data_IF_328039209431
#
_entry.id   IF_328039209431
#
_cell.length_a   1.000
_cell.length_b   1.000
_cell.length_c   1.000
_cell.angle_alpha   90.00
_cell.angle_beta   90.00
_cell.angle_gamma   90.00
#
_symmetry.space_group_name_H-M   'P 1'
#
loop_
_entity.id
_entity.type
_entity.pdbx_description
1 polymer ?
#
# COMPACT_ATOMS: atom_id res chain seq x y z
N UNK A 1 3.85 10.00 -16.80
CA UNK A 1 2.81 8.84 -16.77
C UNK A 1 1.47 9.44 -16.39
N UNK A 2 0.67 8.88 -16.47
CA UNK A 2 -1.17 9.82 -15.73
C UNK A 2 -1.26 10.22 -14.54
N UNK A 3 -2.45 11.11 -14.15
CA UNK A 3 -2.52 11.85 -13.02
C UNK A 3 -2.65 10.79 -12.15
N UNK A 4 -3.50 9.33 -12.61
CA UNK A 4 -4.05 8.61 -11.91
C UNK A 4 -2.52 7.69 -10.87
N UNK A 5 -1.61 7.42 -11.44
CA UNK A 5 -0.30 6.92 -11.03
C UNK A 5 0.58 7.27 -9.70
N UNK A 6 -0.50 8.91 -9.65
CA UNK A 6 0.36 9.85 -7.88
C UNK A 6 -1.08 9.64 -7.28
N UNK A 7 -1.88 9.56 -7.80
CA UNK A 7 -2.90 9.28 -6.95
C UNK A 7 -3.35 8.58 -6.14
N UNK A 8 -2.89 7.73 -6.37
CA UNK A 8 -3.00 5.94 -5.61
C UNK A 8 -2.58 6.12 -5.07
N UNK A 9 -1.06 6.38 -4.94
CA UNK A 9 0.27 6.40 -3.21
C UNK A 9 -0.57 7.35 -2.43
N UNK A 10 -1.43 8.54 -3.38
CA UNK A 10 -1.98 9.22 -1.95
C UNK A 10 -2.73 9.07 -1.24
N UNK A 11 -3.92 8.51 -2.20
CA UNK A 11 -4.89 7.30 -1.79
C UNK A 11 -4.27 6.69 -0.32
N UNK A 12 -3.71 5.98 -0.76
CA UNK A 12 -2.76 4.57 0.11
C UNK A 12 -1.45 5.63 1.61
N UNK A 13 -1.47 6.24 1.19
CA UNK A 13 -0.98 7.80 2.46
C UNK A 13 -2.07 8.10 3.16
N UNK A 14 -3.21 8.39 2.97
CA UNK A 14 -4.40 8.97 3.49
C UNK A 14 -5.14 7.14 4.22
N UNK A 15 -4.81 6.63 3.50
CA UNK A 15 -5.78 5.05 4.18
C UNK A 15 -4.41 5.01 5.80
N UNK A 16 -3.37 5.63 5.19
CA UNK A 16 -1.80 4.35 6.34
C UNK A 16 -2.15 5.45 7.48
N UNK A 17 -2.09 7.02 7.12
CA UNK A 17 -3.00 7.59 8.33
C UNK A 17 -3.92 7.44 9.33
N UNK A 18 -4.66 7.08 8.29
CA UNK A 18 -6.27 7.01 9.26
C UNK A 18 -5.52 5.53 10.07
N UNK A 19 -5.30 4.66 9.31
CA UNK A 19 -4.62 3.15 10.14
C UNK A 19 -3.68 3.75 11.20
N UNK A 20 -2.84 4.60 11.09
CA UNK A 20 -1.88 5.09 12.15
C UNK A 20 -2.44 5.97 13.24
N UNK A 21 -3.72 6.74 12.62
CA UNK A 21 -4.94 6.99 13.73
C UNK A 21 -5.53 6.20 14.74
N UNK A 22 -5.93 4.62 13.90
CA UNK A 22 -6.66 3.67 14.58
C UNK A 22 -5.74 3.01 15.73
N UNK A 23 -4.65 3.05 15.20
CA UNK A 23 -3.34 2.65 16.41
C UNK A 23 -2.64 3.25 17.33
N UNK A 24 -2.84 4.29 17.25
CA UNK A 24 -2.79 5.47 18.35
C UNK A 24 -4.14 5.44 19.57
N UNK A 25 -5.40 5.55 18.73
CA UNK A 25 -7.03 5.21 19.52
C UNK A 25 -6.85 4.03 20.39
N UNK A 26 -6.27 3.06 19.94
CA UNK A 26 -6.18 1.05 20.92
C UNK A 26 -5.46 1.30 21.98
N UNK A 27 -4.47 2.19 21.60
CA UNK A 27 -4.16 2.57 23.74
C UNK A 27 -4.82 2.99 24.21
N UNK A 28 -5.99 4.17 24.10
CA UNK A 28 -6.50 4.57 25.03
C UNK A 28 -7.70 3.95 24.81
N UNK A 29 -8.13 3.50 24.05
CA UNK A 29 -9.71 3.03 23.85
C UNK A 29 -9.68 1.34 22.58
N UNK A 30 -8.85 0.62 24.35
CA UNK A 30 -8.97 -0.92 23.32
C UNK A 30 -10.56 -1.03 22.72
N UNK A 31 -9.99 -2.12 21.70
CA UNK A 31 -11.48 -2.37 20.41
C UNK A 31 -11.37 -3.79 21.09
N UNK A 32 -12.47 -4.15 21.57
CA UNK A 32 -12.41 -5.85 21.45
C UNK A 32 -12.61 -6.46 19.95
N UNK A 33 -12.03 -7.69 19.92
CA UNK A 33 -11.90 -8.23 18.63
C UNK A 33 -11.03 -7.74 17.83
N UNK A 34 -10.27 -6.43 17.90
CA UNK A 34 -9.63 -6.28 17.04
C UNK A 34 -8.07 -6.28 17.43
N UNK A 35 -6.97 -7.12 16.75
CA UNK A 35 -5.62 -7.22 17.05
C UNK A 35 -5.20 -6.45 16.73
N UNK A 36 -4.62 -5.78 17.59
CA UNK A 36 -3.47 -4.41 17.51
C UNK A 36 -1.92 -4.60 16.50
N UNK A 37 -1.76 -5.92 16.66
CA UNK A 37 -0.42 -6.38 15.67
C UNK A 37 -0.95 -6.38 14.64
N UNK A 38 -1.94 -6.82 14.37
CA UNK A 38 -2.83 -7.43 12.75
C UNK A 38 -2.93 -6.05 11.94
N UNK A 39 -3.67 -4.73 12.85
CA UNK A 39 -3.77 -3.04 12.39
C UNK A 39 -2.44 -2.78 12.00
N UNK A 40 -1.26 -3.24 13.16
CA UNK A 40 -0.07 -2.63 13.31
C UNK A 40 0.80 -2.96 11.21
N UNK A 41 0.70 -4.37 11.44
CA UNK A 41 1.01 -4.78 9.85
C UNK A 41 0.55 -4.32 8.75
N UNK A 42 -0.51 -4.36 8.85
CA UNK A 42 -1.60 -3.39 7.76
C UNK A 42 -1.22 -2.05 7.34
N UNK A 43 -1.14 -1.18 8.32
CA UNK A 43 -0.69 0.05 8.79
C UNK A 43 0.44 -0.01 7.86
N UNK A 44 2.17 -0.67 8.22
CA UNK A 44 3.11 -0.26 7.54
C UNK A 44 3.15 -0.90 6.40
N UNK A 45 2.97 -2.19 5.84
CA UNK A 45 2.93 -2.44 4.41
C UNK A 45 2.52 -1.47 3.52
N UNK A 46 0.88 -0.84 3.76
CA UNK A 46 0.32 0.20 3.28
C UNK A 46 1.08 1.51 2.89
N UNK A 47 1.38 1.99 4.57
CA UNK A 47 2.83 2.63 4.21
C UNK A 47 3.90 2.89 3.46
N UNK A 48 4.66 1.61 3.60
CA UNK A 48 5.95 1.42 3.08
C UNK A 48 5.57 0.73 1.53
N UNK A 49 4.79 -0.14 1.40
CA UNK A 49 4.99 -0.42 -0.01
C UNK A 49 3.69 0.50 -0.81
N UNK A 50 2.36 0.76 -0.44
CA UNK A 50 1.32 1.28 -0.92
C UNK A 50 2.01 2.84 -1.04
N UNK A 51 2.16 3.67 -0.14
CA UNK A 51 2.91 4.96 -0.43
C UNK A 51 4.02 4.85 -0.65
N UNK A 52 5.19 5.20 0.00
CA UNK A 52 6.13 5.23 0.18
C UNK A 52 7.10 4.90 -1.55
N UNK A 53 6.76 3.40 -1.62
CA UNK A 53 7.64 2.60 -2.68
C UNK A 53 6.83 2.85 -4.34
N UNK A 54 5.67 3.29 -4.08
CA UNK A 54 4.72 3.18 -5.64
C UNK A 54 4.96 4.79 -5.67
N UNK A 55 4.91 5.74 -4.78
CA UNK A 55 5.24 7.12 -5.26
C UNK A 55 6.99 7.21 -5.72
N UNK A 56 7.64 6.87 -5.10
CA UNK A 56 9.01 6.56 -5.38
C UNK A 56 9.28 6.04 -6.78
N UNK A 57 8.35 4.83 -7.02
CA UNK A 57 8.52 3.89 -8.27
C UNK A 57 8.00 4.75 -9.69
N UNK A 58 6.90 5.47 -9.59
CA UNK A 58 6.23 6.34 -10.72
C UNK A 58 7.21 7.66 -10.62
N UNK A 59 7.62 8.07 -9.58
CA UNK A 59 8.76 9.25 -10.00
C UNK A 59 9.74 8.75 -10.62
N UNK A 60 10.12 7.61 -10.37
CA UNK A 60 11.75 7.38 -11.58
C UNK A 60 11.15 6.58 -12.64
N UNK A 61 10.30 5.90 -12.74
CA UNK A 61 9.76 5.34 -14.05
C UNK A 61 9.55 6.69 -14.71
N UNK A 62 8.61 7.74 -14.79
CA UNK A 62 8.68 8.86 -15.07
C UNK A 62 9.81 9.50 -15.87
N UNK A 63 10.87 9.56 -14.55
CA UNK A 63 12.25 10.54 -14.93
C UNK A 63 13.08 9.43 -15.80
N UNK A 64 13.45 8.35 -15.80
CA UNK A 64 14.23 7.41 -16.30
C UNK A 64 13.55 6.57 -16.90
N UNK A 65 12.53 5.56 -16.85
CA UNK A 65 12.10 4.34 -17.15
C UNK A 65 11.35 4.18 -18.51
N UNK A 66 10.57 4.85 -18.85
CA UNK A 66 10.06 5.39 -20.05
C UNK A 66 10.39 6.21 -21.41
N UNK A 67 11.30 5.24 -22.16
CA UNK A 67 11.68 6.20 -23.75
C UNK A 67 10.80 5.57 -24.82
N UNK A 68 10.15 4.25 -24.67
CA UNK A 68 9.08 3.51 -25.86
C UNK A 68 7.61 3.51 -25.25
N UNK A 69 6.89 3.26 -26.05
CA UNK A 69 4.97 2.68 -25.98
C UNK A 69 5.36 1.06 -25.18
N UNK A 70 6.22 0.36 -25.74
CA UNK A 70 6.60 -0.70 -25.08
C UNK A 70 6.56 -1.02 -23.48
N UNK A 71 7.83 0.04 -23.05
CA UNK A 71 7.81 0.28 -21.61
C UNK A 71 6.95 0.85 -21.00
N UNK A 72 6.38 1.57 -21.19
CA UNK A 72 5.66 2.38 -20.89
C UNK A 72 4.57 1.43 -19.93
N UNK A 73 3.58 0.11 -21.16
CA UNK A 73 2.92 -0.86 -21.09
C UNK A 73 3.31 -2.01 -19.71
N UNK A 74 5.02 -2.20 -20.22
CA UNK A 74 5.33 -2.74 -19.28
C UNK A 74 5.85 -2.14 -17.71
N UNK A 75 5.62 -0.71 -17.57
CA UNK A 75 6.09 0.02 -16.11
C UNK A 75 4.06 0.25 -15.92
N UNK A 76 3.18 0.30 -16.52
CA UNK A 76 1.97 0.72 -16.55
C UNK A 76 1.21 -1.07 -15.82
N UNK A 77 1.78 -2.14 -16.15
CA UNK A 77 1.23 -3.78 -15.69
C UNK A 77 2.55 -3.65 -14.37
N UNK A 78 3.17 -3.60 -13.91
CA UNK A 78 3.99 -3.62 -12.85
C UNK A 78 3.70 -2.54 -11.79
N UNK A 79 2.96 -1.57 -12.05
CA UNK A 79 2.16 -0.61 -11.11
C UNK A 79 1.20 -1.24 -10.32
N UNK A 80 0.67 -1.60 -11.52
CA UNK A 80 -0.74 -2.66 -11.29
C UNK A 80 -0.87 -3.97 -10.39
N UNK A 81 -0.09 -4.66 -10.58
CA UNK A 81 0.43 -6.16 -9.63
C UNK A 81 0.57 -5.81 -8.85
N UNK A 82 2.33 -4.76 -8.49
CA UNK A 82 2.14 -4.17 -6.76
C UNK A 82 0.74 -3.98 -6.23
N UNK A 83 0.22 -2.50 -6.68
CA UNK A 83 -1.17 -2.10 -6.32
C UNK A 83 -2.29 -3.02 -6.01
N UNK A 84 -2.21 -4.27 -6.62
CA UNK A 84 -3.24 -5.00 -6.16
C UNK A 84 -2.61 -6.43 -5.09
N UNK A 85 -1.24 -6.51 -5.34
CA UNK A 85 -0.48 -6.92 -4.15
C UNK A 85 -0.59 -6.07 -2.56
N UNK A 86 -0.39 -4.76 -2.50
CA UNK A 86 -0.95 -3.77 -1.63
C UNK A 86 -2.17 -4.29 -1.13
N UNK A 87 -3.29 -4.09 -2.44
CA UNK A 87 -4.57 -4.27 -1.41
C UNK A 87 -5.25 -5.50 -0.92
N UNK A 88 -4.46 -6.62 -1.39
CA UNK A 88 -4.79 -7.53 -1.23
C UNK A 88 -4.24 -8.00 0.20
N UNK A 89 -2.50 -7.64 0.49
CA UNK A 89 -2.35 -7.26 1.78
C UNK A 89 -3.25 -6.51 3.24
N UNK A 90 -3.69 -5.36 2.34
CA UNK A 90 -4.55 -4.34 2.88
C UNK A 90 -6.05 -5.67 3.56
N UNK A 91 -6.38 -6.08 2.76
CA UNK A 91 -7.40 -6.89 3.24
C UNK A 91 -7.19 -7.91 4.51
N UNK A 92 -6.76 -8.32 3.67
CA UNK A 92 -5.65 -9.76 4.18
C UNK A 92 -5.54 -9.97 5.72
N UNK A 93 -4.23 -8.89 6.23
CA UNK A 93 -3.65 -8.40 7.25
C UNK A 93 -4.89 -7.81 8.35
N UNK A 94 -5.58 -7.08 8.02
CA UNK A 94 -6.55 -7.24 9.64
C UNK A 94 -7.51 -8.37 10.44
N UNK A 95 -7.36 -9.63 9.17
CA UNK A 95 -8.50 -10.48 9.73
C UNK A 95 -7.48 -11.78 10.06
N UNK A 96 -6.38 -12.18 9.52
CA UNK A 96 -5.50 -13.03 9.37
C UNK A 96 -4.09 -13.12 9.94
N UNK A 97 -3.45 -11.64 9.55
CA UNK A 97 -2.53 -11.09 10.36
C UNK A 97 -1.21 -11.52 9.40
N UNK A 98 -0.18 -12.33 9.78
CA UNK A 98 1.10 -12.52 8.93
C UNK A 98 0.58 -14.31 9.02
N UNK A 99 -0.61 -14.53 8.47
CA UNK A 99 -0.29 -15.87 7.75
C UNK A 99 0.46 -15.80 5.89
N UNK A 100 0.27 -17.32 5.71
CA UNK A 100 1.08 -17.13 4.74
C UNK A 100 0.50 -16.43 3.18
N UNK A 101 -0.97 -16.33 3.66
CA UNK A 101 -2.06 -15.37 2.59
C UNK A 101 -1.95 -14.32 2.22
N UNK A 102 -1.03 -13.70 3.40
CA UNK A 102 -0.88 -12.21 3.63
C UNK A 102 0.57 -11.66 3.08
N UNK A 103 1.46 -12.71 2.63
CA UNK A 103 2.77 -12.50 2.12
C UNK A 103 3.52 -13.39 0.83
N UNK A 104 2.11 -14.25 0.45
CA UNK A 104 2.49 -14.93 -0.53
C UNK A 104 1.69 -14.01 -2.10
#
# INVERSE_FOLDING_TARGET
MKPVYYIIPLVNFFTAALLGLLLRSMFVYPIEGVTFLYILHTHSHIALLGWLYLLVYVLFVQQFGIKTPKEEKFYARLFWMTQLAVLGMALTFPFMGYAAASIA
#
